data_IF_341929595522
#
_entry.id   IF_341929595522
#
_cell.length_a   1.000
_cell.length_b   1.000
_cell.length_c   1.000
_cell.angle_alpha   90.00
_cell.angle_beta   90.00
_cell.angle_gamma   90.00
#
_symmetry.space_group_name_H-M   'P 1'
#
loop_
_entity.id
_entity.type
_entity.pdbx_description
1 polymer ?
#
# COMPACT_ATOMS: atom_id res chain seq x y z
N UNK A 1 38.02 -65.85 -36.29
CA UNK A 1 37.52 -67.44 -36.44
C UNK A 1 37.79 -68.37 -35.59
N UNK A 2 36.93 -68.54 -35.44
CA UNK A 2 37.02 -69.74 -34.82
C UNK A 2 37.04 -70.23 -33.06
N UNK A 3 36.29 -70.27 -32.16
CA UNK A 3 36.49 -71.00 -30.79
C UNK A 3 36.97 -72.22 -30.85
N UNK A 4 36.06 -73.33 -29.47
CA UNK A 4 36.66 -73.91 -28.62
C UNK A 4 36.93 -75.82 -29.01
N UNK A 5 37.65 -76.51 -27.83
CA UNK A 5 36.58 -76.86 -26.97
C UNK A 5 37.36 -77.41 -25.10
N UNK A 6 37.01 -77.93 -24.12
CA UNK A 6 35.78 -78.92 -23.54
C UNK A 6 35.68 -79.27 -22.41
N UNK A 7 35.81 -79.16 -21.55
CA UNK A 7 34.78 -80.16 -20.98
C UNK A 7 35.05 -81.21 -20.11
N UNK A 8 35.84 -81.91 -18.18
CA UNK A 8 34.49 -82.76 -18.09
C UNK A 8 35.15 -82.86 -16.24
N UNK A 9 33.96 -81.61 -15.35
CA UNK A 9 32.86 -82.63 -14.61
C UNK A 9 33.67 -83.64 -12.99
N UNK A 10 32.76 -82.75 -11.97
CA UNK A 10 32.01 -83.49 -11.11
C UNK A 10 31.72 -82.52 -10.42
N UNK A 11 30.12 -83.17 -9.67
CA UNK A 11 29.26 -83.46 -9.19
C UNK A 11 28.99 -82.56 -7.81
N UNK A 12 28.26 -81.79 -6.80
CA UNK A 12 26.75 -82.74 -7.02
C UNK A 12 25.39 -81.75 -6.07
N UNK A 13 24.00 -82.26 -6.67
CA UNK A 13 23.09 -82.06 -6.01
C UNK A 13 22.35 -80.39 -5.73
N UNK A 14 21.35 -80.07 -6.35
CA UNK A 14 19.60 -80.47 -6.31
C UNK A 14 18.90 -79.74 -5.12
N UNK A 15 17.93 -79.32 -5.20
CA UNK A 15 17.01 -79.10 -6.22
C UNK A 15 16.12 -78.14 -5.55
N UNK A 16 15.18 -77.08 -6.79
CA UNK A 16 14.45 -76.11 -6.73
C UNK A 16 13.02 -76.75 -6.91
N UNK A 17 11.78 -76.13 -7.04
CA UNK A 17 11.54 -74.41 -6.77
C UNK A 17 9.66 -74.37 -6.45
N UNK A 18 9.18 -73.50 -6.37
CA UNK A 18 8.13 -72.96 -6.79
C UNK A 18 6.78 -72.91 -5.60
N UNK A 19 5.62 -71.91 -5.24
CA UNK A 19 4.95 -71.44 -6.48
C UNK A 19 4.22 -70.63 -5.56
N UNK A 20 3.66 -69.33 -6.42
CA UNK A 20 2.76 -67.76 -6.04
C UNK A 20 1.68 -68.47 -5.53
N UNK A 21 0.25 -68.23 -5.00
CA UNK A 21 -0.90 -67.60 -5.05
C UNK A 21 -0.99 -66.88 -4.06
N UNK A 22 -1.03 -65.01 -4.33
CA UNK A 22 -2.64 -64.42 -5.22
C UNK A 22 -3.21 -63.52 -3.56
N UNK A 23 -3.63 -62.33 -3.73
CA UNK A 23 -4.02 -61.46 -2.95
C UNK A 23 -5.42 -61.23 -2.53
N UNK A 24 -6.49 -60.99 -1.97
CA UNK A 24 -6.89 -59.56 -2.19
C UNK A 24 -7.13 -58.89 -0.76
N UNK A 25 -7.02 -57.23 -0.71
CA UNK A 25 -7.73 -56.34 0.01
C UNK A 25 -7.52 -56.78 1.74
N UNK A 26 -6.85 -55.46 2.36
CA UNK A 26 -6.97 -55.01 3.49
C UNK A 26 -6.40 -53.56 3.80
N UNK A 27 -7.77 -52.94 3.67
CA UNK A 27 -7.65 -51.53 3.93
C UNK A 27 -6.55 -50.66 4.97
N UNK A 28 -6.08 -49.43 4.22
CA UNK A 28 -4.86 -48.95 5.40
C UNK A 28 -5.96 -48.06 6.38
N UNK A 29 -5.65 -48.77 7.67
CA UNK A 29 -6.13 -48.07 9.12
C UNK A 29 -6.30 -46.47 9.32
N UNK A 30 -7.29 -45.88 9.33
CA UNK A 30 -7.97 -44.73 9.44
C UNK A 30 -7.22 -44.51 10.96
N UNK A 31 -6.25 -43.34 10.80
CA UNK A 31 -6.28 -42.43 12.33
C UNK A 31 -7.62 -42.15 12.62
N UNK A 32 -7.88 -42.80 14.02
CA UNK A 32 -9.30 -42.17 14.35
C UNK A 32 -9.44 -40.73 14.88
N UNK A 33 -10.28 -39.89 14.43
CA UNK A 33 -11.07 -38.88 14.82
C UNK A 33 -10.84 -38.43 16.99
N UNK A 34 -9.93 -38.15 16.93
CA UNK A 34 -9.97 -37.11 18.41
C UNK A 34 -10.44 -35.28 17.99
N UNK A 35 -11.08 -34.98 17.81
CA UNK A 35 -10.93 -33.53 17.48
C UNK A 35 -10.61 -32.95 19.17
N UNK A 36 -9.56 -32.70 19.10
CA UNK A 36 -9.17 -31.53 19.82
C UNK A 36 -9.84 -30.31 19.48
N UNK A 37 -10.55 -30.10 20.07
CA UNK A 37 -11.16 -28.21 20.01
C UNK A 37 -9.52 -27.87 20.70
N UNK A 38 -8.85 -27.46 20.35
CA UNK A 38 -8.36 -26.24 20.32
C UNK A 38 -8.77 -24.61 20.16
N UNK A 39 -9.55 -24.22 21.29
CA UNK A 39 -10.16 -23.29 21.30
C UNK A 39 -9.15 -22.14 21.28
N UNK A 40 -8.08 -21.55 20.18
CA UNK A 40 -7.76 -21.07 20.10
C UNK A 40 -8.28 -19.39 20.02
N UNK A 41 -8.08 -19.29 21.64
CA UNK A 41 -8.73 -17.75 21.77
C UNK A 41 -7.32 -16.91 21.15
N UNK A 42 -8.00 -16.49 20.34
CA UNK A 42 -7.37 -15.31 19.55
C UNK A 42 -7.96 -14.29 20.22
N UNK A 43 -6.36 -13.73 21.41
CA UNK A 43 -5.96 -12.58 21.83
C UNK A 43 -6.33 -11.52 20.86
N UNK A 44 -7.77 -10.97 20.82
CA UNK A 44 -8.34 -9.76 20.09
C UNK A 44 -7.29 -8.32 20.61
N UNK A 45 -6.55 -8.17 18.77
CA UNK A 45 -5.42 -6.60 19.53
C UNK A 45 -6.15 -6.06 20.02
N UNK A 46 -6.21 -5.41 21.52
CA UNK A 46 -6.54 -4.60 22.20
C UNK A 46 -7.44 -3.52 21.06
N UNK A 47 -8.24 -2.69 21.19
CA UNK A 47 -9.40 -1.58 21.19
C UNK A 47 -8.44 -0.56 21.60
N UNK A 48 -6.81 -0.04 21.01
CA UNK A 48 -6.60 1.04 21.05
C UNK A 48 -7.37 2.28 20.90
N UNK A 49 -8.59 2.78 21.79
CA UNK A 49 -9.81 3.72 21.72
C UNK A 49 -8.64 4.86 21.66
N UNK A 50 -8.14 5.62 20.82
CA UNK A 50 -8.26 7.08 20.58
C UNK A 50 -9.21 7.54 21.18
N UNK A 51 -9.29 8.09 22.64
CA UNK A 51 -9.82 8.83 23.38
C UNK A 51 -9.53 10.04 22.73
N UNK A 52 -10.19 10.52 21.78
CA UNK A 52 -10.32 12.03 21.59
C UNK A 52 -10.58 13.02 22.81
N UNK A 53 -9.76 13.83 23.21
CA UNK A 53 -9.74 14.32 24.74
C UNK A 53 -10.84 15.75 23.89
N UNK A 54 -11.49 16.10 24.71
CA UNK A 54 -12.27 17.05 24.19
C UNK A 54 -11.87 18.46 24.66
N UNK A 55 -11.09 19.16 23.15
CA UNK A 55 -10.89 20.80 23.77
C UNK A 55 -12.41 21.82 24.78
N UNK A 56 -12.04 22.07 25.94
CA UNK A 56 -13.26 22.89 26.39
C UNK A 56 -12.67 24.31 26.24
N UNK A 57 -13.61 24.65 25.41
CA UNK A 57 -13.90 25.77 24.72
C UNK A 57 -14.53 26.64 25.72
N UNK A 58 -14.29 27.09 26.27
CA UNK A 58 -14.52 28.38 27.94
C UNK A 58 -15.69 29.41 27.17
N UNK A 59 -16.90 29.55 26.87
CA UNK A 59 -17.84 29.92 27.15
C UNK A 59 -17.28 31.51 27.85
N UNK A 60 -17.43 32.67 27.38
CA UNK A 60 -17.70 33.50 27.67
C UNK A 60 -18.28 34.89 26.89
N UNK A 61 -19.57 34.76 27.46
CA UNK A 61 -20.49 35.84 27.20
C UNK A 61 -20.48 37.05 27.66
N UNK A 62 -20.41 38.19 27.59
CA UNK A 62 -20.98 39.47 27.71
C UNK A 62 -21.32 40.46 26.59
N UNK A 63 -22.32 41.95 26.76
CA UNK A 63 -22.87 41.65 25.39
C UNK A 63 -22.28 43.19 24.79
N UNK A 64 -23.37 43.72 23.74
CA UNK A 64 -22.84 44.81 22.71
C UNK A 64 -23.78 45.99 23.85
N UNK A 65 -23.23 46.95 23.55
CA UNK A 65 -24.42 48.57 22.70
C UNK A 65 -24.14 48.55 21.03
N UNK A 66 -25.36 48.79 20.98
CA UNK A 66 -25.97 49.23 19.80
C UNK A 66 -25.81 51.30 19.74
N UNK A 67 -24.98 51.50 18.52
CA UNK A 67 -25.72 52.50 17.88
C UNK A 67 -25.33 52.90 16.18
N UNK A 68 -26.23 53.58 15.88
CA UNK A 68 -26.14 53.86 14.57
C UNK A 68 -25.54 54.89 14.01
N UNK A 69 -24.78 54.82 13.16
CA UNK A 69 -24.72 56.16 12.26
C UNK A 69 -25.21 56.27 10.77
N UNK A 70 -25.69 56.27 9.74
CA UNK A 70 -25.57 55.74 8.06
C UNK A 70 -25.29 57.27 7.40
N UNK A 71 -24.87 56.73 6.37
CA UNK A 71 -25.21 57.47 4.81
C UNK A 71 -23.99 57.97 4.78
N UNK A 72 -23.17 57.93 3.86
CA UNK A 72 -23.31 57.93 2.39
C UNK A 72 -22.03 57.03 1.56
N UNK A 73 -22.41 56.67 0.07
CA UNK A 73 -21.73 56.22 -1.02
C UNK A 73 -21.27 57.73 -1.61
N UNK A 74 -19.52 57.42 -1.85
CA UNK A 74 -18.62 57.99 -2.77
C UNK A 74 -17.81 57.03 -3.93
N UNK A 75 -18.22 56.93 -4.92
CA UNK A 75 -17.55 55.90 -6.16
C UNK A 75 -16.07 56.68 -6.36
N UNK A 76 -14.99 55.99 -6.05
CA UNK A 76 -13.71 55.67 -7.14
C UNK A 76 -13.42 54.33 -7.04
N UNK A 77 -13.61 53.30 -7.93
CA UNK A 77 -12.84 53.42 -9.06
C UNK A 77 -11.20 53.37 -8.78
N UNK A 78 -10.83 52.19 -8.06
CA UNK A 78 -9.71 51.43 -7.64
C UNK A 78 -9.50 50.22 -7.82
N UNK A 79 -9.46 49.76 -9.81
CA UNK A 79 -9.00 48.23 -9.86
C UNK A 79 -7.62 48.02 -9.47
N UNK A 80 -7.39 47.66 -7.49
CA UNK A 80 -6.21 47.12 -7.64
C UNK A 80 -6.40 46.23 -8.26
N UNK A 81 -5.41 45.56 -8.57
CA UNK A 81 -5.38 44.08 -9.32
C UNK A 81 -5.45 43.08 -8.54
N UNK A 82 -6.01 42.18 -8.82
CA UNK A 82 -6.46 40.81 -8.17
C UNK A 82 -4.97 40.26 -8.05
N UNK A 83 -4.22 40.36 -7.12
CA UNK A 83 -3.15 39.98 -7.00
C UNK A 83 -3.76 38.17 -6.94
N UNK A 84 -3.52 37.67 -8.18
CA UNK A 84 -3.34 36.24 -8.29
C UNK A 84 -2.31 35.92 -7.53
N UNK A 85 -2.93 35.12 -6.50
CA UNK A 85 -2.32 34.37 -5.58
C UNK A 85 -1.76 33.34 -6.24
N UNK A 86 -0.34 33.51 -6.94
CA UNK A 86 0.07 32.21 -7.32
C UNK A 86 0.11 31.13 -6.98
N UNK A 87 -1.17 30.49 -7.37
CA UNK A 87 -1.80 29.26 -6.61
C UNK A 87 -0.96 27.89 -7.04
N UNK A 88 -0.01 28.04 -5.88
CA UNK A 88 1.76 27.15 -5.65
C UNK A 88 1.14 25.76 -6.58
N UNK A 89 1.36 25.54 -7.78
CA UNK A 89 1.32 24.55 -8.62
C UNK A 89 1.31 23.11 -7.19
N UNK A 90 0.50 22.35 -7.40
CA UNK A 90 0.73 21.11 -6.19
C UNK A 90 0.48 20.24 -7.25
N UNK A 91 0.50 18.88 -7.89
CA UNK A 91 1.24 17.68 -8.15
C UNK A 91 1.64 16.56 -7.09
N UNK A 92 1.01 15.48 -7.08
CA UNK A 92 1.03 14.60 -6.19
C UNK A 92 0.92 13.28 -6.78
N UNK A 93 1.48 12.44 -7.13
CA UNK A 93 1.16 11.37 -8.11
C UNK A 93 2.03 9.98 -7.01
N UNK A 94 1.55 8.86 -6.88
CA UNK A 94 2.10 7.82 -5.81
C UNK A 94 1.32 6.82 -6.70
N UNK A 95 2.60 5.98 -7.05
CA UNK A 95 2.37 4.62 -7.73
C UNK A 95 2.80 3.21 -7.03
N UNK A 96 2.32 2.28 -6.94
CA UNK A 96 3.36 1.21 -6.53
C UNK A 96 2.28 -0.20 -7.25
N UNK A 97 3.35 -1.21 -7.53
CA UNK A 97 2.83 -2.21 -8.53
C UNK A 97 3.98 -3.34 -8.72
N UNK A 98 3.40 -4.61 -8.83
CA UNK A 98 4.29 -5.67 -9.28
C UNK A 98 3.84 -6.33 -10.41
N UNK A 99 4.68 -7.02 -11.18
CA UNK A 99 4.51 -8.13 -12.33
C UNK A 99 4.78 -9.36 -11.42
N UNK A 100 4.01 -10.04 -11.14
CA UNK A 100 3.54 -11.72 -10.47
C UNK A 100 3.19 -12.25 -11.09
N UNK A 101 2.88 -13.63 -10.97
CA UNK A 101 2.89 -14.90 -11.91
C UNK A 101 1.67 -14.48 -12.08
N UNK A 102 0.18 -13.97 -12.00
CA UNK A 102 -1.41 -13.90 -11.92
C UNK A 102 -1.26 -12.23 -13.18
N UNK A 103 -0.15 -11.79 -12.73
CA UNK A 103 -0.52 -10.20 -14.19
C UNK A 103 0.51 -9.36 -13.61
N UNK A 104 -0.53 -8.21 -13.75
CA UNK A 104 0.21 -6.74 -12.89
C UNK A 104 -0.67 -5.87 -12.40
N UNK A 105 -0.54 -6.13 -10.73
CA UNK A 105 -1.48 -5.28 -9.74
C UNK A 105 -0.40 -4.32 -9.69
N UNK A 106 -1.34 -3.21 -9.21
CA UNK A 106 -1.17 -1.82 -9.39
C UNK A 106 -1.95 -1.11 -8.27
N UNK A 107 -1.09 -0.08 -7.78
CA UNK A 107 -2.42 0.95 -7.16
C UNK A 107 -1.44 2.10 -7.45
N UNK A 108 -2.90 3.16 -7.73
CA UNK A 108 -2.18 4.18 -8.41
C UNK A 108 -3.14 5.59 -7.62
N UNK A 109 -3.01 6.64 -7.43
CA UNK A 109 -3.41 7.93 -7.09
C UNK A 109 -2.32 9.06 -7.42
N UNK A 110 -3.86 10.14 -8.02
CA UNK A 110 -2.61 11.25 -9.03
C UNK A 110 -4.17 12.72 -7.93
N UNK A 111 -3.47 13.91 -7.67
CA UNK A 111 -3.79 15.20 -7.11
C UNK A 111 -3.63 15.64 -8.35
N UNK A 112 -4.01 16.42 -8.93
CA UNK A 112 -3.95 17.54 -9.88
C UNK A 112 -4.13 18.68 -9.04
N UNK A 113 -3.27 20.23 -9.84
CA UNK A 113 -3.53 21.17 -9.47
C UNK A 113 -4.78 21.57 -9.17
N UNK A 114 -6.34 21.36 -10.48
CA UNK A 114 -7.07 21.79 -9.87
C UNK A 114 -7.95 20.86 -9.01
N UNK A 115 -7.56 20.19 -7.89
CA UNK A 115 -8.17 19.31 -6.54
C UNK A 115 -8.53 18.05 -7.30
N UNK A 116 -8.33 17.74 -8.68
CA UNK A 116 -9.13 16.36 -8.77
C UNK A 116 -7.93 15.79 -8.17
N UNK A 117 -8.49 14.52 -7.41
CA UNK A 117 -8.22 13.25 -7.01
C UNK A 117 -8.56 11.91 -8.40
N UNK A 118 -7.59 11.34 -8.68
CA UNK A 118 -7.68 10.26 -9.67
C UNK A 118 -7.49 8.65 -8.69
N UNK A 119 -7.63 7.73 -8.52
CA UNK A 119 -7.84 6.61 -7.64
C UNK A 119 -7.86 5.67 -9.26
N UNK A 120 -6.86 4.51 -9.01
CA UNK A 120 -6.98 3.17 -9.48
C UNK A 120 -6.03 2.22 -8.99
N UNK A 121 -6.79 1.11 -8.76
CA UNK A 121 -6.16 -0.07 -8.35
C UNK A 121 -6.73 -1.32 -9.20
N UNK A 122 -5.99 -2.12 -9.44
CA UNK A 122 -5.94 -2.60 -10.10
C UNK A 122 -5.42 -4.43 -9.34
N UNK A 123 -6.26 -5.22 -8.43
CA UNK A 123 -5.85 -6.10 -7.87
C UNK A 123 -6.45 -7.67 -9.45
N UNK A 124 -5.57 -8.22 -8.81
CA UNK A 124 -6.23 -9.52 -10.01
C UNK A 124 -6.23 -10.54 -9.18
N UNK A 125 -6.55 -10.55 -7.96
CA UNK A 125 -7.16 -11.26 -6.96
C UNK A 125 -8.52 -11.69 -7.34
N UNK A 126 -8.77 -13.34 -7.22
CA UNK A 126 -10.05 -13.46 -7.75
C UNK A 126 -10.68 -12.55 -8.38
N UNK A 127 -10.16 -12.34 -9.74
CA UNK A 127 -10.78 -12.05 -11.24
C UNK A 127 -11.51 -10.53 -10.88
N UNK A 128 -11.00 -9.51 -9.58
CA UNK A 128 -11.43 -8.53 -9.63
C UNK A 128 -11.89 -7.25 -10.61
N UNK A 129 -12.40 -6.54 -10.81
CA UNK A 129 -13.13 -5.58 -11.86
C UNK A 129 -11.79 -4.63 -11.54
N UNK A 130 -10.70 -3.92 -12.42
CA UNK A 130 -9.95 -2.86 -12.21
C UNK A 130 -10.79 -1.47 -11.78
N UNK A 131 -10.79 -1.23 -10.09
CA UNK A 131 -11.39 0.08 -9.77
C UNK A 131 -11.08 1.35 -10.30
N UNK A 132 -11.44 2.38 -10.93
CA UNK A 132 -11.28 3.19 -11.24
C UNK A 132 -12.19 4.89 -10.83
N UNK A 133 -11.55 5.53 -9.44
CA UNK A 133 -12.60 6.44 -9.08
C UNK A 133 -11.67 7.58 -9.26
N UNK A 134 -12.65 9.11 -9.57
CA UNK A 134 -12.02 10.15 -9.96
C UNK A 134 -13.37 11.05 -9.17
N UNK A 135 -12.62 11.88 -8.14
CA UNK A 135 -13.41 12.76 -7.53
C UNK A 135 -12.84 14.27 -7.01
N UNK A 136 -13.29 14.90 -7.03
CA UNK A 136 -13.08 16.86 -6.59
C UNK A 136 -12.89 16.88 -4.97
N UNK A 137 -12.00 17.11 -5.04
CA UNK A 137 -11.55 17.23 -3.04
C UNK A 137 -11.74 18.64 -2.76
N UNK A 138 -12.02 19.56 -1.86
CA UNK A 138 -12.15 20.35 -1.17
C UNK A 138 -10.63 20.89 -1.16
N UNK A 139 -10.31 22.25 -1.33
CA UNK A 139 -9.23 23.03 -1.00
C UNK A 139 -8.59 22.37 0.03
N UNK A 140 -8.76 22.69 1.18
CA UNK A 140 -8.55 22.15 2.56
C UNK A 140 -7.90 20.72 2.44
N UNK A 141 -8.30 19.93 1.86
CA UNK A 141 -7.79 18.68 1.63
C UNK A 141 -6.87 18.44 0.93
N UNK A 142 -6.40 19.67 0.13
CA UNK A 142 -4.76 20.15 -0.61
C UNK A 142 -4.07 21.03 0.26
N UNK A 143 -4.72 21.62 0.76
CA UNK A 143 -3.95 22.24 1.76
C UNK A 143 -2.91 21.75 3.23
N UNK A 144 -3.97 20.39 3.62
CA UNK A 144 -3.58 19.69 4.77
C UNK A 144 -2.82 18.74 3.60
N UNK A 145 -2.62 18.14 2.58
CA UNK A 145 -1.37 17.11 2.08
C UNK A 145 -0.36 17.95 1.60
N UNK A 146 -0.52 19.58 1.65
CA UNK A 146 0.87 20.13 1.30
C UNK A 146 1.70 19.99 2.93
N UNK A 147 0.50 20.24 4.18
CA UNK A 147 1.37 19.98 5.06
C UNK A 147 2.00 19.13 5.49
N UNK A 148 1.65 18.32 5.02
CA UNK A 148 1.89 16.45 5.56
C UNK A 148 3.14 16.38 4.52
N UNK A 149 3.12 16.84 3.38
CA UNK A 149 4.38 16.35 2.84
C UNK A 149 5.76 17.74 3.48
N UNK A 150 5.24 18.77 4.08
CA UNK A 150 6.04 19.77 4.69
C UNK A 150 6.75 19.00 5.77
N UNK A 151 6.00 18.62 6.31
CA UNK A 151 6.13 17.72 8.10
C UNK A 151 6.93 16.76 7.96
N UNK A 152 6.93 16.10 6.86
CA UNK A 152 7.35 14.94 6.05
C UNK A 152 9.29 15.42 5.70
N UNK A 153 9.42 16.55 5.44
CA UNK A 153 10.89 16.72 4.90
C UNK A 153 11.01 16.07 3.94
N UNK A 154 10.58 15.90 3.18
CA UNK A 154 10.65 14.85 1.86
C UNK A 154 11.48 14.96 0.74
N UNK A 155 11.34 16.69 1.04
CA UNK A 155 11.82 17.46 -0.60
C UNK A 155 13.66 17.38 -0.38
N UNK A 156 13.76 17.25 1.25
CA UNK A 156 15.45 16.99 1.18
C UNK A 156 15.94 16.05 1.11
N UNK A 157 15.09 14.60 0.94
CA UNK A 157 16.05 13.65 0.44
C UNK A 157 16.42 13.13 -0.84
N UNK A 158 17.03 12.25 -0.92
CA UNK A 158 17.85 11.78 -2.62
C UNK A 158 17.70 10.33 -2.62
N UNK A 159 16.81 9.56 -3.49
CA UNK A 159 16.95 7.81 -3.79
C UNK A 159 18.30 7.43 -5.05
N UNK A 160 19.04 8.08 -5.25
CA UNK A 160 20.65 8.03 -5.51
C UNK A 160 20.92 6.36 -4.99
N UNK A 161 20.48 6.36 -3.46
CA UNK A 161 21.36 4.84 -2.66
C UNK A 161 19.88 4.21 -2.65
N UNK A 162 18.60 4.57 -3.19
CA UNK A 162 17.66 3.47 -2.73
C UNK A 162 17.94 1.83 -3.38
N UNK A 163 17.25 1.22 -3.10
CA UNK A 163 16.83 0.24 -3.90
C UNK A 163 16.69 0.06 -5.45
N UNK A 164 17.05 -0.18 -6.18
CA UNK A 164 16.20 -0.19 -7.79
C UNK A 164 15.14 -0.99 -7.94
N UNK A 165 14.14 -0.55 -8.55
CA UNK A 165 12.61 -1.25 -9.07
C UNK A 165 13.13 -2.73 -9.07
N UNK A 166 12.23 -3.73 -8.82
CA UNK A 166 13.00 -4.69 -8.99
C UNK A 166 11.57 -5.78 -9.84
N UNK A 167 11.80 -7.27 -9.62
CA UNK A 167 10.48 -7.42 -10.26
C UNK A 167 9.23 -8.04 -9.42
N UNK A 168 9.70 -7.82 -8.03
CA UNK A 168 8.82 -7.98 -6.57
C UNK A 168 7.90 -6.74 -6.58
N UNK A 169 8.42 -5.55 -7.23
CA UNK A 169 8.17 -4.35 -7.53
C UNK A 169 8.39 -2.96 -7.70
N UNK A 170 7.44 -2.36 -7.96
CA UNK A 170 8.14 -0.81 -8.07
C UNK A 170 7.27 0.20 -7.23
N UNK A 171 7.89 1.04 -6.63
CA UNK A 171 7.33 2.65 -5.82
C UNK A 171 7.92 3.62 -7.25
N UNK A 172 6.52 4.33 -7.17
CA UNK A 172 7.47 6.25 -7.64
C UNK A 172 6.72 6.62 -6.67
N UNK A 173 6.83 8.05 -6.53
CA UNK A 173 6.55 8.90 -5.71
C UNK A 173 7.13 10.57 -6.58
N UNK A 174 5.83 11.30 -7.02
CA UNK A 174 6.17 12.53 -7.54
C UNK A 174 5.46 13.25 -6.86
N UNK A 175 6.14 14.82 -6.81
CA UNK A 175 5.39 15.67 -6.04
C UNK A 175 6.07 16.85 -6.80
N UNK A 176 5.53 18.03 -7.13
CA UNK A 176 5.71 19.10 -7.24
C UNK A 176 4.88 20.59 -6.45
N UNK A 177 5.78 21.33 -5.89
CA UNK A 177 4.75 21.98 -4.90
C UNK A 177 5.81 23.16 -4.87
N UNK A 178 5.16 24.61 -5.54
CA UNK A 178 5.40 25.44 -6.20
C UNK A 178 7.04 25.47 -6.95
N UNK A 179 7.84 25.72 -6.63
CA UNK A 179 9.20 26.02 -7.63
C UNK A 179 10.04 24.09 -7.36
N UNK A 180 9.97 23.44 -6.30
CA UNK A 180 9.98 22.10 -5.89
C UNK A 180 9.61 21.12 -6.58
N UNK A 181 10.32 20.10 -7.55
CA UNK A 181 9.81 19.10 -8.21
C UNK A 181 11.07 17.54 -7.76
N UNK A 182 10.02 17.26 -7.12
CA UNK A 182 10.71 15.35 -6.79
C UNK A 182 10.03 14.54 -7.04
N UNK A 183 10.84 13.40 -7.86
CA UNK A 183 10.50 12.20 -7.84
C UNK A 183 11.50 11.16 -7.45
N UNK A 184 11.03 10.16 -6.95
CA UNK A 184 11.41 9.06 -6.67
C UNK A 184 11.48 7.72 -7.19
N UNK A 185 11.48 7.08 -7.53
CA UNK A 185 11.82 5.31 -7.83
C UNK A 185 12.57 4.46 -6.96
N UNK A 186 11.87 3.81 -6.65
CA UNK A 186 12.62 2.58 -5.56
C UNK A 186 11.60 1.36 -5.28
N UNK A 187 12.10 0.09 -5.21
CA UNK A 187 11.71 -1.09 -5.18
C UNK A 187 10.40 -1.33 -4.24
N UNK A 188 9.59 -2.15 -3.98
CA UNK A 188 8.28 -2.30 -2.89
C UNK A 188 9.25 -2.49 -1.83
N UNK A 189 9.08 -1.63 -0.56
CA UNK A 189 9.20 -2.04 0.13
C UNK A 189 8.44 -2.27 1.28
N UNK A 190 8.46 -3.81 1.97
CA UNK A 190 7.42 -4.44 2.20
C UNK A 190 7.25 -4.21 4.27
N UNK A 191 8.72 -3.69 4.61
CA UNK A 191 8.50 -3.54 6.02
C UNK A 191 10.10 -2.08 6.46
N UNK A 192 9.58 -1.97 8.42
CA UNK A 192 10.73 -1.34 8.23
C UNK A 192 12.02 -2.22 8.35
N UNK A 193 12.12 -3.62 8.28
CA UNK A 193 13.42 -4.53 8.36
C UNK A 193 14.32 -4.24 7.26
N UNK A 194 13.72 -3.81 5.47
CA UNK A 194 13.72 -3.68 4.35
C UNK A 194 14.65 -2.23 4.56
N UNK A 195 13.76 -1.44 5.15
CA UNK A 195 14.52 0.03 5.56
C UNK A 195 15.46 0.04 6.35
N UNK A 196 15.97 -0.67 7.38
CA UNK A 196 17.13 -0.78 8.03
C UNK A 196 18.10 -1.42 7.22
N UNK A 197 18.35 -2.49 6.65
CA UNK A 197 18.78 -2.73 5.79
C UNK A 197 19.27 -2.42 4.51
N UNK A 198 18.98 -0.94 4.21
CA UNK A 198 19.14 -0.15 3.30
C UNK A 198 20.70 0.61 2.94
N UNK A 199 20.91 0.95 2.43
CA UNK A 199 22.36 1.85 2.21
C UNK A 199 22.10 3.28 2.85
N UNK A 200 20.30 3.92 3.00
CA UNK A 200 19.76 4.89 3.48
C UNK A 200 18.51 4.89 4.31
N UNK A 201 18.65 4.54 5.17
CA UNK A 201 18.06 3.86 6.35
C UNK A 201 17.10 5.16 6.88
N UNK A 202 17.34 6.57 6.76
CA UNK A 202 16.69 7.47 7.61
C UNK A 202 16.02 8.03 6.35
N UNK A 203 16.41 8.53 5.21
CA UNK A 203 15.21 9.15 4.04
C UNK A 203 14.61 8.03 3.74
N UNK A 204 14.85 6.69 3.19
CA UNK A 204 13.46 5.40 3.19
C UNK A 204 12.86 5.50 4.08
N UNK A 205 13.12 5.86 5.61
CA UNK A 205 12.04 5.70 7.10
C UNK A 205 11.14 6.64 6.46
N UNK A 206 11.61 7.93 6.37
CA UNK A 206 10.92 9.49 5.53
C UNK A 206 9.89 9.03 4.88
N UNK A 207 10.10 8.20 3.22
CA UNK A 207 9.55 7.93 2.16
C UNK A 207 8.56 7.19 2.79
N UNK A 208 8.71 5.93 3.96
CA UNK A 208 7.82 4.95 4.27
C UNK A 208 7.01 5.53 4.89
N UNK A 209 6.75 6.41 5.52
CA UNK A 209 5.64 6.71 7.01
C UNK A 209 5.13 8.03 5.60
N UNK A 210 5.65 8.75 5.03
CA UNK A 210 5.23 9.56 4.36
C UNK A 210 3.65 8.93 3.19
N UNK A 211 4.53 7.93 2.65
CA UNK A 211 3.69 6.81 1.86
C UNK A 211 2.40 6.33 2.89
N UNK A 212 2.21 6.12 3.82
CA UNK A 212 1.49 5.64 4.98
C UNK A 212 0.79 6.72 5.12
N UNK A 213 0.76 7.64 5.46
CA UNK A 213 0.24 8.46 5.66
C UNK A 213 -1.00 9.28 4.30
N UNK A 214 -0.14 9.25 3.10
CA UNK A 214 -0.90 9.49 1.89
C UNK A 214 -1.78 8.42 1.93
N UNK A 215 -1.21 7.39 1.92
CA UNK A 215 -2.50 5.88 1.66
C UNK A 215 -3.65 5.95 2.58
N UNK A 216 -2.94 6.42 4.07
CA UNK A 216 -4.27 6.67 4.67
C UNK A 216 -5.25 7.54 4.39
N UNK A 217 -4.80 9.04 4.00
CA UNK A 217 -5.58 9.60 3.75
C UNK A 217 -6.87 9.51 2.70
N UNK A 218 -5.98 8.80 1.40
CA UNK A 218 -6.73 8.42 0.25
C UNK A 218 -7.81 7.13 0.27
N UNK A 219 -7.51 6.14 1.19
CA UNK A 219 -8.34 5.36 1.85
C UNK A 219 -9.41 5.86 2.35
N UNK A 220 -9.10 6.83 3.59
CA UNK A 220 -10.51 7.39 3.80
C UNK A 220 -11.69 8.30 3.00
N UNK A 221 -10.83 8.93 2.40
CA UNK A 221 -11.29 9.54 1.29
C UNK A 221 -12.15 8.71 0.31
N UNK A 222 -11.86 8.25 -0.04
CA UNK A 222 -12.23 7.17 -1.49
C UNK A 222 -13.10 6.16 -0.61
N UNK A 223 -12.88 5.37 0.77
CA UNK A 223 -13.80 4.37 0.82
C UNK A 223 -15.07 5.43 2.12
N UNK A 224 -14.97 6.90 2.21
CA UNK A 224 -16.33 7.29 2.71
C UNK A 224 -17.30 8.23 1.87
N UNK A 225 -16.36 8.44 0.45
CA UNK A 225 -17.10 9.49 -0.44
C UNK A 225 -17.90 8.24 -1.49
N UNK A 226 -17.21 7.06 -1.85
CA UNK A 226 -17.91 5.73 -2.90
C UNK A 226 -18.66 5.01 -2.35
N UNK A 227 -18.30 4.90 -0.81
CA UNK A 227 -18.67 3.26 -0.12
C UNK A 227 -17.96 2.44 -0.17
N UNK A 228 -17.22 2.22 -0.77
CA UNK A 228 -16.30 0.80 -0.97
C UNK A 228 -15.30 0.85 -0.25
N UNK A 229 -15.45 -0.46 -0.14
CA UNK A 229 -13.85 -0.63 0.97
C UNK A 229 -12.38 -0.86 0.08
N UNK A 230 -12.19 0.34 0.27
CA UNK A 230 -10.23 0.28 -0.67
C UNK A 230 -9.57 -1.40 0.04
N UNK A 231 -9.55 -1.95 -0.73
CA UNK A 231 -8.99 -3.52 -0.47
C UNK A 231 -7.77 -3.29 -0.24
#
# INVERSE_FOLDING_TARGET
MSGPPGWVSAEGAASRPGRREQEPAGSPAQPSGARQRAAAAIAAPARDVWCCRPIRVRSALRPAPARRDAFRPRRRGACRGGGGTMASDFYLRYYVGHKGKFGHEFLEFEFRPDGKLRYANNSNYKNDVMIRKEAYVHKSVMEELKRIIDDSEITKEDDALWPPPDRVGRQELEIVIGDEHISFTTSKIGSLIDVNQSKDPEGLRVFYYLVQDLKCLVFSLIGLHFKIKPI
#
